data_IF_744198903885
#
_entry.id   IF_744198903885
#
_cell.length_a   1.000
_cell.length_b   1.000
_cell.length_c   1.000
_cell.angle_alpha   90.00
_cell.angle_beta   90.00
_cell.angle_gamma   90.00
#
_symmetry.space_group_name_H-M   'P 1'
#
loop_
_entity.id
_entity.type
_entity.pdbx_description
1 polymer ?
#
# COMPACT_ATOMS: atom_id res chain seq x y z
N UNK A 1 12.37 -31.21 18.73
CA UNK A 1 13.42 -30.44 19.26
C UNK A 1 13.61 -29.36 18.29
N UNK A 2 13.90 -28.20 18.56
CA UNK A 2 14.30 -26.90 17.49
C UNK A 2 16.25 -27.42 17.59
N UNK A 3 16.73 -27.29 16.85
CA UNK A 3 18.10 -27.78 16.62
C UNK A 3 18.63 -26.33 17.41
N UNK A 4 19.70 -26.74 18.22
CA UNK A 4 20.35 -26.18 18.89
C UNK A 4 20.87 -24.53 17.86
N UNK A 5 20.86 -23.78 18.18
CA UNK A 5 21.27 -22.16 17.42
C UNK A 5 22.76 -22.23 17.84
N UNK A 6 23.56 -23.31 17.65
CA UNK A 6 25.01 -23.00 17.54
C UNK A 6 25.99 -22.82 16.13
N UNK A 7 24.83 -22.64 15.16
CA UNK A 7 25.90 -22.20 13.60
C UNK A 7 25.09 -21.43 13.31
N UNK A 8 25.42 -19.67 13.60
CA UNK A 8 25.39 -18.60 13.20
C UNK A 8 25.74 -18.42 11.90
N UNK A 9 26.21 -18.95 11.21
CA UNK A 9 26.91 -19.08 9.95
C UNK A 9 25.79 -19.41 9.52
N UNK A 10 24.78 -20.69 9.49
CA UNK A 10 24.40 -21.08 8.98
C UNK A 10 22.77 -20.38 8.89
N UNK A 11 22.45 -20.14 9.91
CA UNK A 11 21.26 -19.10 10.17
C UNK A 11 21.41 -17.27 9.62
N UNK A 12 22.44 -16.88 9.34
CA UNK A 12 23.09 -15.79 8.59
C UNK A 12 22.54 -16.06 6.99
N UNK A 13 22.87 -17.22 6.52
CA UNK A 13 22.50 -17.65 5.46
C UNK A 13 21.07 -18.16 4.43
N UNK A 14 20.14 -18.54 6.09
CA UNK A 14 18.77 -18.21 5.97
C UNK A 14 18.29 -17.22 6.04
N UNK A 15 19.06 -15.83 6.65
CA UNK A 15 17.83 -14.78 6.59
C UNK A 15 18.81 -14.03 4.99
N UNK A 16 19.66 -14.64 4.59
CA UNK A 16 19.99 -13.80 3.01
C UNK A 16 19.15 -14.84 2.25
N UNK A 17 19.51 -15.90 1.85
CA UNK A 17 17.97 -16.52 1.16
C UNK A 17 16.63 -16.29 1.20
N UNK A 18 16.10 -16.03 2.69
CA UNK A 18 14.71 -15.08 2.64
C UNK A 18 14.61 -13.44 2.25
N UNK A 19 15.77 -13.00 2.17
CA UNK A 19 15.99 -11.55 1.36
C UNK A 19 15.39 -12.20 -0.24
N UNK A 20 16.03 -12.81 -0.76
CA UNK A 20 16.48 -13.04 -1.86
C UNK A 20 15.37 -13.80 -2.77
N UNK A 21 14.43 -14.27 -1.59
CA UNK A 21 12.92 -14.56 -2.58
C UNK A 21 12.40 -13.56 -2.21
N UNK A 22 12.15 -12.70 -1.22
CA UNK A 22 11.85 -11.26 -1.17
C UNK A 22 11.71 -10.13 -2.25
N UNK A 23 13.11 -10.34 -3.05
CA UNK A 23 13.44 -9.56 -3.94
C UNK A 23 12.80 -10.14 -5.02
N UNK A 24 12.90 -11.54 -5.46
CA UNK A 24 12.50 -12.76 -6.69
C UNK A 24 10.79 -11.85 -6.56
N UNK A 25 10.00 -11.85 -5.67
CA UNK A 25 8.83 -11.35 -5.69
C UNK A 25 8.54 -10.10 -6.20
N UNK A 26 9.57 -9.23 -6.00
CA UNK A 26 9.46 -7.95 -6.34
C UNK A 26 9.92 -7.81 -7.86
N UNK A 27 10.55 -9.02 -8.35
CA UNK A 27 11.01 -8.64 -9.73
C UNK A 27 10.02 -8.82 -10.51
N UNK A 28 9.33 -10.50 -9.95
CA UNK A 28 8.21 -10.85 -10.50
C UNK A 28 6.82 -10.07 -10.71
N UNK A 29 6.57 -8.68 -9.86
CA UNK A 29 5.55 -8.15 -9.96
C UNK A 29 5.84 -7.03 -10.91
N UNK A 30 7.20 -6.88 -10.82
CA UNK A 30 7.45 -5.92 -12.02
C UNK A 30 7.32 -6.53 -13.39
N UNK A 31 7.61 -7.91 -13.62
CA UNK A 31 7.73 -8.28 -14.95
C UNK A 31 6.27 -8.68 -15.07
N UNK A 32 5.33 -9.28 -14.40
CA UNK A 32 3.30 -8.98 -14.56
C UNK A 32 2.85 -7.44 -14.90
N UNK A 33 3.89 -6.47 -14.19
CA UNK A 33 3.29 -5.16 -14.88
C UNK A 33 4.11 -4.55 -15.78
N UNK A 34 4.96 -5.03 -16.42
CA UNK A 34 5.35 -5.17 -17.84
C UNK A 34 4.84 -5.98 -18.64
N UNK A 35 4.49 -6.84 -18.78
CA UNK A 35 3.81 -7.68 -19.72
C UNK A 35 1.75 -7.14 -19.67
N UNK A 36 1.91 -7.12 -18.53
CA UNK A 36 0.21 -6.76 -18.61
C UNK A 36 -0.17 -5.98 -17.45
N UNK A 37 -0.29 -3.80 -18.02
CA UNK A 37 -0.83 -3.15 -16.64
C UNK A 37 -2.01 -3.01 -16.90
N UNK A 38 -2.67 -3.46 -17.57
CA UNK A 38 -4.58 -2.82 -17.83
C UNK A 38 -4.79 -2.34 -16.54
N UNK A 39 -4.83 -3.39 -15.90
CA UNK A 39 -5.68 -3.15 -14.27
C UNK A 39 -5.16 -2.19 -13.38
N UNK A 40 -3.84 -2.46 -13.61
CA UNK A 40 -3.30 -1.43 -13.05
C UNK A 40 -2.87 0.04 -13.50
N UNK A 41 -3.35 0.46 -14.09
CA UNK A 41 -3.54 1.99 -15.26
C UNK A 41 -5.10 2.16 -14.71
N UNK A 42 -6.18 1.44 -14.86
CA UNK A 42 -7.20 1.85 -13.99
C UNK A 42 -7.19 2.34 -12.85
N UNK A 43 -6.21 1.89 -11.69
CA UNK A 43 -5.96 2.23 -10.47
C UNK A 43 -5.21 3.34 -10.54
N UNK A 44 -4.32 3.46 -11.44
CA UNK A 44 -3.52 4.93 -11.48
C UNK A 44 -3.85 6.00 -11.74
N UNK A 45 -4.86 5.61 -12.49
CA UNK A 45 -6.21 6.58 -13.16
C UNK A 45 -6.90 7.06 -12.18
N UNK A 46 -7.53 6.64 -11.00
CA UNK A 46 -8.17 6.96 -10.01
C UNK A 46 -7.15 7.97 -8.90
N UNK A 47 -6.20 7.02 -8.70
CA UNK A 47 -5.16 8.12 -8.14
C UNK A 47 -5.01 8.87 -8.35
N UNK A 48 -4.33 9.33 -9.36
CA UNK A 48 -4.28 10.32 -10.13
C UNK A 48 -5.12 11.86 -9.92
N UNK A 49 -6.55 11.31 -10.50
CA UNK A 49 -7.82 11.87 -10.30
C UNK A 49 -8.13 12.21 -9.00
N UNK A 50 -8.08 11.33 -7.99
CA UNK A 50 -7.95 11.83 -6.36
C UNK A 50 -7.18 12.93 -6.43
N UNK A 51 -5.61 12.59 -6.27
CA UNK A 51 -4.54 13.65 -6.04
C UNK A 51 -4.79 14.82 -6.41
N UNK A 52 -5.36 15.11 -7.92
CA UNK A 52 -5.31 15.97 -8.98
C UNK A 52 -6.19 17.32 -8.11
N UNK A 53 -7.16 16.28 -7.48
CA UNK A 53 -8.45 17.30 -7.21
C UNK A 53 -8.03 17.80 -5.32
N UNK A 54 -8.46 19.03 -5.41
CA UNK A 54 -8.33 19.61 -4.22
C UNK A 54 -9.45 19.37 -3.23
N UNK A 55 -8.99 18.85 -1.63
CA UNK A 55 -9.67 18.80 -0.80
C UNK A 55 -9.98 16.99 -0.55
N UNK A 56 -9.28 16.41 -1.93
CA UNK A 56 -9.81 15.33 -1.76
C UNK A 56 -8.45 14.19 -1.12
N UNK A 57 -8.37 13.23 -0.74
CA UNK A 57 -7.85 12.50 -0.20
C UNK A 57 -7.91 10.39 -0.92
N UNK A 58 -6.64 10.00 -0.50
CA UNK A 58 -6.11 8.34 -0.84
C UNK A 58 -6.69 8.16 0.96
N UNK A 59 -7.12 7.39 1.09
CA UNK A 59 -7.73 6.81 2.66
C UNK A 59 -7.48 5.00 2.45
N UNK A 60 -6.12 4.32 3.10
CA UNK A 60 -5.74 3.30 2.93
C UNK A 60 -6.98 2.62 3.90
N UNK A 61 -7.13 1.38 3.78
CA UNK A 61 -8.12 0.88 4.88
C UNK A 61 -7.52 -0.63 4.92
N UNK A 62 -7.53 -1.50 5.82
CA UNK A 62 -7.08 -2.96 5.76
C UNK A 62 -7.39 -3.50 7.75
N UNK A 63 -6.97 -4.59 7.95
CA UNK A 63 -7.06 -4.99 9.16
C UNK A 63 -5.72 -5.88 9.52
N UNK A 64 -5.44 -6.08 11.05
CA UNK A 64 -3.52 -6.82 11.08
C UNK A 64 -2.65 -5.92 10.32
N UNK A 65 -1.78 -6.63 10.06
CA UNK A 65 -0.57 -6.48 9.35
C UNK A 65 -1.22 -5.60 7.84
N UNK A 66 -2.33 -6.10 7.66
CA UNK A 66 -2.87 -5.11 5.98
C UNK A 66 -2.79 -3.62 6.51
N UNK A 67 -3.43 -3.30 7.70
CA UNK A 67 -3.56 -2.10 8.65
C UNK A 67 -2.50 -1.28 8.87
N UNK A 68 -1.33 -2.23 9.36
CA UNK A 68 -0.13 -1.39 9.56
C UNK A 68 0.56 -1.21 8.22
N UNK A 69 0.48 -1.87 7.20
CA UNK A 69 0.78 -1.46 5.78
C UNK A 69 -0.20 -0.60 5.90
N UNK A 70 -1.06 -0.13 5.67
CA UNK A 70 -1.91 0.95 5.62
C UNK A 70 -1.32 2.54 5.77
N UNK A 71 -1.11 2.02 7.42
CA UNK A 71 -0.94 3.43 8.06
C UNK A 71 0.57 4.26 8.05
N UNK A 72 1.63 3.27 7.41
CA UNK A 72 3.21 3.23 7.20
C UNK A 72 2.77 4.18 5.29
N UNK A 73 2.00 3.45 4.85
CA UNK A 73 1.79 4.17 3.42
C UNK A 73 0.81 5.61 3.23
N UNK A 74 -0.14 5.71 4.36
CA UNK A 74 -0.79 7.31 4.40
C UNK A 74 0.40 7.83 5.07
N UNK A 75 1.34 7.97 6.23
CA UNK A 75 2.21 8.80 6.31
C UNK A 75 3.37 8.88 4.91
N UNK A 76 3.78 7.79 4.33
CA UNK A 76 4.34 8.24 3.21
C UNK A 76 4.05 8.75 2.22
N UNK A 77 2.58 8.56 1.96
CA UNK A 77 1.96 9.67 0.27
C UNK A 77 1.78 10.96 1.58
N UNK A 78 1.59 11.58 2.70
CA UNK A 78 1.40 12.76 3.03
C UNK A 78 2.93 13.43 3.41
N UNK A 79 3.70 12.51 3.30
CA UNK A 79 5.00 13.57 3.47
C UNK A 79 5.68 13.98 2.17
N UNK A 80 5.16 13.22 1.53
CA UNK A 80 5.42 13.66 -0.34
C UNK A 80 4.28 14.21 -0.86
N UNK A 81 3.13 15.00 -0.33
CA UNK A 81 2.57 15.92 -0.56
C UNK A 81 1.27 15.23 -1.13
N UNK A 82 0.86 14.15 -0.78
CA UNK A 82 -0.62 13.45 -1.55
C UNK A 82 -1.24 13.48 -0.01
N UNK A 83 -2.24 13.89 0.02
CA UNK A 83 -3.31 13.67 1.45
C UNK A 83 -3.54 12.43 1.57
N UNK A 84 -3.28 11.92 2.65
CA UNK A 84 -3.92 10.84 2.81
C UNK A 84 -3.91 10.05 4.34
N UNK A 85 -4.63 9.45 4.83
CA UNK A 85 -4.52 8.99 5.99
C UNK A 85 -5.09 7.03 6.34
N UNK A 86 -4.97 6.96 7.00
CA UNK A 86 -5.94 5.43 6.87
C UNK A 86 -6.73 5.34 8.50
N UNK A 87 -7.74 4.41 7.81
CA UNK A 87 -8.69 4.01 8.81
C UNK A 87 -8.76 2.60 8.53
N UNK A 88 -8.87 2.34 10.13
CA UNK A 88 -9.23 0.84 10.41
C UNK A 88 -10.75 0.23 9.89
N UNK A 89 -11.01 -1.01 8.79
CA UNK A 89 -11.69 -1.04 8.56
C UNK A 89 -12.85 -1.54 9.70
N UNK A 90 -12.63 -2.21 10.57
CA UNK A 90 -13.45 -2.31 11.90
C UNK A 90 -14.07 -1.10 12.42
N UNK A 91 -13.62 0.03 12.60
CA UNK A 91 -13.47 1.70 13.23
C UNK A 91 -14.57 2.41 12.14
N UNK A 92 -14.27 2.16 10.34
CA UNK A 92 -14.58 2.58 9.70
C UNK A 92 -16.54 2.26 9.55
N UNK A 93 -16.26 0.43 9.97
CA UNK A 93 -17.70 0.43 10.38
C UNK A 93 -18.80 0.95 11.65
N UNK A 94 -18.24 1.54 12.43
CA UNK A 94 -18.68 2.57 13.23
C UNK A 94 -18.56 4.08 13.78
N UNK A 95 -17.87 4.60 12.27
CA UNK A 95 -18.22 5.53 12.54
C UNK A 95 -17.35 6.47 11.44
N UNK A 96 -16.01 6.28 11.64
CA UNK A 96 -15.00 6.44 11.21
C UNK A 96 -14.83 6.61 9.59
N UNK A 97 -15.90 6.21 8.40
CA UNK A 97 -16.08 6.50 7.08
C UNK A 97 -16.75 7.99 7.16
N UNK A 98 -17.00 8.74 8.13
CA UNK A 98 -17.63 10.07 8.34
C UNK A 98 -16.11 10.68 7.79
N UNK A 99 -15.26 10.44 7.87
CA UNK A 99 -14.27 10.95 7.25
C UNK A 99 -13.86 11.17 5.90
N UNK A 100 -15.03 10.36 5.03
CA UNK A 100 -14.92 9.68 3.42
C UNK A 100 -15.75 11.29 2.79
N UNK A 101 -15.06 11.89 2.11
CA UNK A 101 -15.67 12.27 1.40
C UNK A 101 -15.33 12.85 -0.21
N UNK A 102 -16.81 12.95 -0.97
CA UNK A 102 -16.75 12.90 -2.12
C UNK A 102 -15.56 13.19 -2.63
N UNK A 103 -14.92 12.48 -4.07
CA UNK A 103 -14.25 12.75 -4.82
C UNK A 103 -12.57 11.73 -4.03
N UNK A 104 -12.64 11.54 -2.68
CA UNK A 104 -12.20 10.34 -2.61
C UNK A 104 -12.05 9.30 -3.04
N UNK A 105 -10.20 8.99 -2.60
CA UNK A 105 -9.97 7.27 -3.83
C UNK A 105 -9.75 6.13 -1.68
N UNK A 106 -10.76 5.08 -1.89
CA UNK A 106 -9.92 4.26 -0.70
C UNK A 106 -9.20 3.19 -1.24
N UNK A 107 -8.19 2.79 -0.96
CA UNK A 107 -6.93 1.58 -1.06
C UNK A 107 -7.39 0.34 -0.20
N UNK A 108 -8.03 -0.56 -0.62
CA UNK A 108 -8.43 -1.26 0.46
C UNK A 108 -7.34 -2.76 0.44
N UNK A 109 -6.87 -3.10 1.21
CA UNK A 109 -5.65 -4.09 1.76
C UNK A 109 -6.36 -5.21 2.22
N UNK A 110 -6.32 -6.49 1.42
CA UNK A 110 -6.40 -7.67 1.72
C UNK A 110 -5.53 -8.16 0.89
N UNK A 111 -4.61 -8.95 1.77
CA UNK A 111 -3.95 -9.85 0.70
C UNK A 111 -5.22 -11.04 0.43
N UNK A 112 -5.67 -11.60 0.94
CA UNK A 112 -6.57 -13.20 0.50
C UNK A 112 -7.58 -12.34 -0.26
N UNK A 113 -7.61 -10.94 -0.34
CA UNK A 113 -9.32 -9.63 -0.59
C UNK A 113 -10.78 -11.03 0.08
N UNK A 114 -10.56 -11.74 1.14
CA UNK A 114 -11.72 -12.00 1.66
C UNK A 114 -11.99 -11.39 2.90
N UNK A 115 -11.41 -10.86 3.78
CA UNK A 115 -11.72 -10.43 4.93
C UNK A 115 -12.95 -9.88 5.56
N UNK A 116 -13.41 -10.04 5.80
CA UNK A 116 -15.12 -9.53 5.87
C UNK A 116 -14.93 -8.21 6.54
N UNK A 117 -14.43 -7.57 7.12
CA UNK A 117 -14.84 -6.92 7.47
C UNK A 117 -14.57 -5.74 6.58
N UNK A 118 -13.26 -5.99 5.53
CA UNK A 118 -12.74 -4.85 4.56
C UNK A 118 -14.21 -4.91 3.47
N UNK A 119 -14.34 -6.61 3.30
CA UNK A 119 -15.75 -6.71 2.62
C UNK A 119 -16.63 -5.60 3.13
N UNK A 120 -17.53 -5.53 3.92
CA UNK A 120 -18.48 -5.17 4.67
C UNK A 120 -18.04 -3.47 4.33
N UNK A 121 -17.16 -2.90 4.64
CA UNK A 121 -16.70 -1.83 4.32
C UNK A 121 -16.92 -0.98 3.03
N UNK A 122 -16.34 -1.93 2.02
CA UNK A 122 -16.30 -1.39 0.87
C UNK A 122 -17.84 -1.56 0.25
N UNK A 123 -18.42 -2.54 0.77
CA UNK A 123 -19.89 -3.11 -0.13
C UNK A 123 -20.47 -1.83 0.76
N UNK A 124 -20.15 -0.74 1.65
CA UNK A 124 -20.73 0.55 2.29
C UNK A 124 -20.47 1.71 1.46
N UNK A 125 -19.23 1.22 0.97
CA UNK A 125 -18.57 2.64 0.43
C UNK A 125 -19.19 2.77 -0.96
N UNK A 126 -19.63 1.61 -1.95
CA UNK A 126 -20.21 1.50 -3.25
C UNK A 126 -21.76 2.01 -3.11
N UNK A 127 -22.32 2.15 -2.28
CA UNK A 127 -23.48 2.51 -2.09
C UNK A 127 -23.71 4.18 -2.33
N UNK A 128 -22.29 4.49 -2.33
CA UNK A 128 -22.51 6.09 -1.97
C UNK A 128 -21.77 7.00 -3.18
N UNK A 129 -21.43 6.17 -4.33
CA UNK A 129 -20.81 6.34 -5.69
C UNK A 129 -20.03 7.76 -5.77
N UNK A 130 -19.67 8.05 -4.78
CA UNK A 130 -19.01 9.75 -5.01
C UNK A 130 -17.58 9.01 -4.61
N UNK A 131 -17.60 7.91 -3.60
CA UNK A 131 -16.03 7.57 -3.38
C UNK A 131 -15.25 6.40 -4.28
N UNK A 132 -14.41 6.40 -4.94
CA UNK A 132 -13.96 5.23 -5.69
C UNK A 132 -13.23 4.30 -4.40
N UNK A 133 -13.48 2.90 -5.07
CA UNK A 133 -12.25 2.12 -4.09
C UNK A 133 -11.23 1.48 -5.35
N UNK A 134 -10.06 1.24 -5.07
CA UNK A 134 -8.90 0.56 -5.15
C UNK A 134 -8.56 -0.68 -4.67
N UNK A 135 -8.82 -2.14 -4.94
CA UNK A 135 -8.66 -3.00 -4.06
C UNK A 135 -6.97 -3.35 -4.67
N UNK A 136 -5.94 -3.81 -3.15
CA UNK A 136 -4.89 -4.35 -3.55
C UNK A 136 -4.96 -5.48 -2.58
N UNK A 137 -4.03 -6.45 -3.68
CA UNK A 137 -4.12 -7.76 -2.90
C UNK A 137 -4.08 -9.36 -4.11
N UNK A 138 -3.91 -10.47 -3.82
CA UNK A 138 -3.22 -11.42 -4.23
C UNK A 138 -4.24 -11.47 -5.71
N UNK A 139 -5.53 -11.18 -5.98
CA UNK A 139 -6.32 -11.75 -7.18
C UNK A 139 -7.55 -10.55 -6.92
N UNK A 140 -7.85 -10.42 -8.47
CA UNK A 140 -9.04 -9.68 -8.76
C UNK A 140 -10.63 -10.40 -8.82
N UNK A 141 -10.04 -11.57 -9.04
CA UNK A 141 -11.18 -12.45 -8.92
C UNK A 141 -11.73 -12.71 -7.36
N UNK A 142 -11.07 -12.09 -6.58
CA UNK A 142 -11.40 -12.12 -5.05
C UNK A 142 -13.03 -11.83 -4.73
N UNK A 143 -12.82 -11.95 -3.53
CA UNK A 143 -15.19 -11.27 -3.32
C UNK A 143 -14.44 -9.62 -3.41
N UNK A 144 -13.29 -9.16 -2.67
CA UNK A 144 -12.94 -7.98 -2.57
C UNK A 144 -12.59 -7.00 -4.19
N UNK A 145 -11.89 -7.59 -5.06
CA UNK A 145 -11.58 -7.66 -6.62
C UNK A 145 -13.26 -7.31 -7.15
N UNK A 146 -14.10 -8.04 -6.76
CA UNK A 146 -15.73 -7.84 -7.23
C UNK A 146 -16.30 -6.49 -6.70
N UNK A 147 -16.00 -5.68 -5.41
CA UNK A 147 -16.32 -5.01 -5.20
C UNK A 147 -15.72 -3.45 -5.70
N UNK A 148 -14.49 -3.86 -6.25
CA UNK A 148 -13.68 -2.25 -6.26
C UNK A 148 -14.20 -2.01 -7.88
N UNK A 149 -13.34 -0.68 -7.91
CA UNK A 149 -13.41 -0.11 -9.12
C UNK A 149 -12.15 -0.02 -10.21
N UNK A 150 -11.00 -0.83 -9.36
CA UNK A 150 -9.66 -0.90 -9.82
C UNK A 150 -8.89 -2.04 -8.93
N UNK A 151 -8.17 -2.47 -9.86
CA UNK A 151 -6.94 -3.58 -8.78
C UNK A 151 -5.77 -3.31 -9.14
N UNK A 152 -4.87 -3.13 -7.93
CA UNK A 152 -3.54 -3.30 -7.74
C UNK A 152 -2.73 -4.94 -7.26
N UNK A 153 -2.18 -5.59 -8.01
CA UNK A 153 -1.64 -6.91 -7.86
C UNK A 153 -0.85 -7.29 -7.18
N UNK A 154 -0.69 -7.75 -6.37
CA UNK A 154 0.57 -8.01 -5.00
C UNK A 154 0.79 -9.13 -4.87
N UNK A 155 0.63 -9.93 -5.80
CA UNK A 155 0.37 -11.82 -5.79
C UNK A 155 2.11 -11.98 -5.55
N UNK A 156 2.47 -12.68 -4.57
CA UNK A 156 3.38 -13.44 -4.56
C UNK A 156 3.48 -15.32 -4.63
N UNK A 157 4.45 -15.54 -5.42
CA UNK A 157 4.45 -17.00 -5.54
C UNK A 157 4.57 -18.10 -4.23
N UNK A 158 5.27 -17.48 -3.02
CA UNK A 158 5.54 -17.97 -1.67
C UNK A 158 5.51 -16.75 -0.74
N UNK A 159 4.96 -16.89 0.33
CA UNK A 159 5.85 -16.31 1.95
C UNK A 159 6.90 -17.05 2.06
N UNK A 160 7.56 -16.65 3.42
CA UNK A 160 8.72 -17.21 3.52
C UNK A 160 9.25 -18.53 4.32
N UNK A 161 7.77 -18.92 4.88
CA UNK A 161 7.37 -19.83 5.43
C UNK A 161 6.53 -20.80 4.87
N UNK A 162 6.50 -21.73 4.55
CA UNK A 162 5.81 -23.28 4.08
C UNK A 162 5.31 -23.33 5.19
N UNK A 163 5.34 -23.57 6.17
CA UNK A 163 4.55 -24.12 7.58
C UNK A 163 3.51 -23.04 7.90
N UNK A 164 3.61 -21.68 7.59
CA UNK A 164 3.05 -21.18 8.61
C UNK A 164 2.45 -19.97 7.42
N UNK A 165 1.18 -19.43 7.02
CA UNK A 165 1.05 -18.47 6.07
C UNK A 165 1.01 -17.15 6.83
N UNK A 166 2.63 -16.70 7.46
CA UNK A 166 2.88 -15.26 8.05
C UNK A 166 3.04 -14.47 6.16
N UNK A 167 2.07 -13.30 6.74
CA UNK A 167 2.40 -12.16 5.42
C UNK A 167 3.74 -11.74 5.72
N UNK A 168 4.55 -11.67 4.55
CA UNK A 168 6.42 -11.40 5.08
C UNK A 168 6.46 -11.26 3.29
N UNK A 169 6.76 -12.07 1.98
CA UNK A 169 6.93 -11.48 0.78
C UNK A 169 5.74 -10.49 0.30
N UNK A 170 4.59 -11.10 0.89
CA UNK A 170 3.73 -10.12 0.36
C UNK A 170 3.32 -8.71 0.94
N UNK A 171 3.64 -9.15 2.03
CA UNK A 171 3.41 -7.80 2.99
C UNK A 171 4.94 -6.42 2.28
N UNK A 172 5.73 -7.07 2.34
CA UNK A 172 7.03 -6.56 1.75
C UNK A 172 7.01 -5.87 0.23
N UNK A 173 5.96 -6.56 -0.68
CA UNK A 173 5.73 -5.88 -1.65
C UNK A 173 4.52 -5.09 -2.02
N UNK A 174 3.00 -5.09 -0.87
CA UNK A 174 2.63 -4.06 -0.93
C UNK A 174 3.21 -2.67 -0.67
N UNK A 175 4.04 -2.38 0.64
CA UNK A 175 4.84 -1.65 0.95
C UNK A 175 5.57 -0.76 -0.23
N UNK A 176 6.48 -1.99 -1.26
CA UNK A 176 6.93 -1.32 -2.01
C UNK A 176 6.41 -1.17 -3.57
N UNK A 177 5.09 -1.22 -3.31
CA UNK A 177 3.83 -0.84 -4.88
C UNK A 177 3.71 0.23 -3.94
N UNK A 178 3.66 0.05 -2.86
CA UNK A 178 2.52 1.61 -2.17
C UNK A 178 3.76 2.72 -2.20
N UNK A 179 4.66 2.65 -1.84
CA UNK A 179 6.10 3.54 -2.13
C UNK A 179 6.13 4.22 -3.33
N UNK A 180 6.34 3.11 -4.51
CA UNK A 180 6.64 3.41 -5.51
C UNK A 180 5.24 4.25 -6.09
N UNK A 181 3.97 4.31 -5.85
CA UNK A 181 2.96 4.83 -6.33
C UNK A 181 3.21 6.56 -5.35
N UNK A 182 3.35 6.39 -4.24
CA UNK A 182 3.91 7.54 -3.27
C UNK A 182 5.00 8.59 -4.28
N UNK A 183 5.90 8.08 -4.73
CA UNK A 183 7.64 8.68 -5.50
C UNK A 183 6.54 9.01 -6.80
N UNK A 184 5.61 8.38 -7.69
CA UNK A 184 5.23 8.80 -8.95
C UNK A 184 3.84 9.56 -8.35
N UNK A 185 3.20 9.63 -8.02
CA UNK A 185 2.30 11.17 -7.37
C UNK A 185 2.93 12.26 -6.76
N UNK A 186 4.48 12.29 -6.26
CA UNK A 186 5.12 13.23 -5.48
C UNK A 186 5.85 13.78 -7.04
N UNK A 187 6.35 13.11 -8.15
CA UNK A 187 7.03 13.59 -9.10
C UNK A 187 6.09 14.20 -9.84
N UNK A 188 4.90 13.96 -10.33
CA UNK A 188 3.76 14.12 -11.74
C UNK A 188 3.74 15.33 -10.34
N UNK A 189 3.23 15.66 -9.67
CA UNK A 189 2.95 16.95 -8.64
C UNK A 189 4.40 18.13 -8.71
N UNK A 190 5.23 17.77 -8.73
CA UNK A 190 6.44 18.33 -8.79
C UNK A 190 6.64 18.87 -7.13
N UNK A 191 6.60 18.09 -6.54
CA UNK A 191 6.62 17.85 -5.21
C UNK A 191 8.17 17.75 -4.71
N UNK A 192 8.64 19.53 -4.08
CA UNK A 192 10.30 19.01 -4.19
C UNK A 192 11.10 19.58 -3.52
N UNK A 193 12.13 19.38 -3.02
CA UNK A 193 13.08 19.04 -1.90
C UNK A 193 12.19 20.30 -1.21
N UNK A 194 12.04 21.81 -1.16
CA UNK A 194 11.75 22.14 -0.40
C UNK A 194 10.56 22.43 0.11
N UNK A 195 9.70 21.59 -0.20
CA UNK A 195 7.90 21.17 -0.10
C UNK A 195 8.22 20.02 0.90
N UNK A 196 9.16 19.34 1.01
CA UNK A 196 9.78 18.15 1.43
C UNK A 196 10.43 18.51 3.34
N UNK A 197 11.32 19.73 2.75
CA UNK A 197 11.44 19.78 4.27
C UNK A 197 10.24 21.01 5.27
N UNK A 198 9.56 21.64 4.45
CA UNK A 198 8.54 22.13 5.31
C UNK A 198 7.40 21.31 5.64
N UNK A 199 7.52 19.95 5.00
CA UNK A 199 6.60 18.84 5.68
C UNK A 199 7.64 18.28 6.89
N UNK A 200 9.07 18.42 6.75
CA UNK A 200 9.82 17.40 8.08
C UNK A 200 10.14 19.12 9.06
N UNK A 201 9.91 20.00 9.24
CA UNK A 201 10.46 21.06 9.95
C UNK A 201 11.63 20.25 11.18
N UNK A 202 11.36 18.88 11.77
CA UNK A 202 11.60 18.42 12.95
C UNK A 202 13.73 17.56 12.37
N UNK A 203 13.46 16.87 11.44
CA UNK A 203 14.04 16.02 11.20
C UNK A 203 14.51 16.42 10.56
N UNK A 204 16.21 15.26 10.77
CA UNK A 204 17.39 15.61 10.05
C UNK A 204 17.35 15.03 8.23
N UNK A 205 16.10 14.58 7.95
CA UNK A 205 16.06 14.82 6.44
C UNK A 205 15.49 16.18 6.12
N UNK A 206 14.56 16.37 6.59
CA UNK A 206 14.67 17.95 6.34
C UNK A 206 15.49 19.13 6.31
N UNK A 207 15.76 19.10 7.05
CA UNK A 207 17.39 19.76 7.24
C UNK A 207 18.46 19.62 5.84
N UNK A 208 18.78 18.42 6.05
CA UNK A 208 19.12 18.30 4.53
C UNK A 208 18.88 18.70 3.06
N UNK A 209 17.23 18.54 3.06
CA UNK A 209 16.69 18.78 1.71
C UNK A 209 16.63 20.27 1.63
N UNK A 210 16.64 20.91 2.60
CA UNK A 210 16.74 22.42 2.93
C UNK A 210 18.67 22.84 1.86
N UNK A 211 18.99 21.98 2.50
CA UNK A 211 20.47 22.44 1.92
C UNK A 211 21.42 22.26 0.57
N UNK A 212 20.27 20.85 0.40
CA UNK A 212 20.25 20.84 -1.17
C UNK A 212 20.16 21.12 -2.27
N UNK A 213 18.71 22.58 -1.95
CA UNK A 213 17.85 23.69 -2.63
C UNK A 213 18.43 24.89 -3.02
N UNK A 214 20.01 25.47 -2.46
CA UNK A 214 20.86 26.09 -2.83
C UNK A 214 21.79 26.08 -3.67
#
# INVERSE_FOLDING_TARGET
>A
MPAPIDDLECAALDVASSLELTSLAMKQCADRLRSNSTTFKSALRLLIRTADRPGSKIVFTGVGKSYQIGKKLAATFTSVGTLSICIHATEALHGDMGVLVPGDCVIALSYSGATEEVLRMTEHIRMDKRVCVVGMGRSSDSPLGALCDAWIDSAVASELSDSVNAPTCSSSLMLAIGDALAVLLMNRRQFGPADFARNHPGGHLGRSASQGAM
#
